data_IF_898493816377
#
_entry.id   IF_898493816377
#
_cell.length_a   1.000
_cell.length_b   1.000
_cell.length_c   1.000
_cell.angle_alpha   90.00
_cell.angle_beta   90.00
_cell.angle_gamma   90.00
#
_symmetry.space_group_name_H-M   'P 1'
#
loop_
_entity.id
_entity.type
_entity.pdbx_description
1 polymer ?
2 non-polymer ?
3 non-polymer ?
4 non-polymer ?
5 non-polymer ?
6 water ?
#
# COMPACT_ATOMS: atom_id res chain seq x y z
N UNK A 1 8.77 -9.70 -13.51
CA UNK A 1 8.35 -9.60 -12.09
C UNK A 1 8.40 -8.15 -11.61
N UNK A 2 7.24 -7.60 -11.25
CA UNK A 2 7.14 -6.25 -10.69
C UNK A 2 7.22 -6.40 -9.17
N UNK A 3 8.41 -6.23 -8.62
CA UNK A 3 8.66 -6.45 -7.20
C UNK A 3 9.53 -5.32 -6.68
N UNK A 4 9.08 -4.69 -5.61
CA UNK A 4 9.79 -3.57 -5.03
C UNK A 4 9.38 -3.38 -3.58
N UNK A 5 9.52 -2.14 -3.10
CA UNK A 5 9.24 -1.82 -1.72
C UNK A 5 8.82 -0.37 -1.64
N UNK A 6 8.37 0.04 -0.45
CA UNK A 6 8.25 1.47 -0.24
C UNK A 6 9.66 2.03 -0.16
N UNK A 7 9.81 3.25 -0.66
CA UNK A 7 11.09 3.95 -0.63
C UNK A 7 10.83 5.39 -0.25
N UNK A 8 11.92 6.09 0.10
CA UNK A 8 11.81 7.45 0.59
C UNK A 8 11.47 8.41 -0.54
N UNK A 9 10.66 9.43 -0.20
CA UNK A 9 10.36 10.55 -1.07
C UNK A 9 10.69 11.81 -0.27
N UNK A 10 11.96 12.21 -0.29
CA UNK A 10 12.46 13.22 0.63
C UNK A 10 13.62 13.99 0.01
N UNK A 11 13.98 15.09 0.67
CA UNK A 11 15.13 15.89 0.27
C UNK A 11 14.91 16.65 -1.01
N UNK A 12 16.02 17.21 -1.52
CA UNK A 12 15.97 17.94 -2.79
C UNK A 12 15.70 17.01 -3.95
N UNK A 13 16.16 15.76 -3.87
CA UNK A 13 16.04 14.83 -4.99
C UNK A 13 14.62 14.29 -5.14
N UNK A 14 13.86 14.15 -4.05
CA UNK A 14 12.48 13.67 -4.15
C UNK A 14 12.40 12.44 -5.05
N UNK A 15 11.64 12.50 -6.15
CA UNK A 15 11.36 11.29 -6.91
C UNK A 15 12.62 10.70 -7.52
N UNK A 16 13.62 11.53 -7.82
CA UNK A 16 14.89 11.00 -8.28
C UNK A 16 15.54 10.13 -7.21
N UNK A 17 15.44 10.54 -5.95
CA UNK A 17 15.98 9.73 -4.87
C UNK A 17 15.22 8.44 -4.66
N UNK A 18 13.91 8.46 -4.89
CA UNK A 18 13.13 7.23 -4.75
C UNK A 18 13.57 6.19 -5.77
N UNK A 19 13.78 6.61 -7.02
CA UNK A 19 14.19 5.69 -8.07
C UNK A 19 15.58 5.15 -7.82
N UNK A 20 16.49 6.00 -7.33
CA UNK A 20 17.84 5.53 -7.00
C UNK A 20 17.79 4.48 -5.91
N UNK A 21 17.02 4.74 -4.86
CA UNK A 21 16.91 3.77 -3.77
C UNK A 21 16.28 2.47 -4.25
N UNK A 22 15.24 2.56 -5.09
CA UNK A 22 14.63 1.34 -5.61
C UNK A 22 15.64 0.55 -6.41
N UNK A 23 16.46 1.23 -7.22
CA UNK A 23 17.47 0.49 -7.97
C UNK A 23 18.50 -0.13 -7.03
N UNK A 24 18.88 0.60 -5.99
CA UNK A 24 19.85 0.07 -5.04
C UNK A 24 19.39 -1.29 -4.49
N UNK A 25 18.10 -1.46 -4.28
CA UNK A 25 17.56 -2.67 -3.69
C UNK A 25 17.18 -3.72 -4.73
N UNK A 26 17.52 -3.49 -6.00
CA UNK A 26 17.21 -4.45 -7.04
C UNK A 26 15.75 -4.52 -7.39
N UNK A 27 15.03 -3.41 -7.28
CA UNK A 27 13.60 -3.36 -7.49
C UNK A 27 13.26 -3.06 -8.95
N UNK A 28 12.06 -3.48 -9.36
CA UNK A 28 11.52 -3.15 -10.68
C UNK A 28 10.32 -2.22 -10.61
N UNK A 29 9.81 -1.95 -9.42
CA UNK A 29 8.73 -1.02 -9.16
C UNK A 29 8.96 -0.51 -7.74
N UNK A 30 8.19 0.49 -7.32
CA UNK A 30 8.32 0.96 -5.95
C UNK A 30 7.09 1.79 -5.60
N UNK A 31 6.96 2.11 -4.32
CA UNK A 31 5.84 2.92 -3.87
C UNK A 31 6.35 4.06 -3.01
N UNK A 32 5.70 5.21 -3.13
CA UNK A 32 6.10 6.39 -2.39
C UNK A 32 4.86 7.04 -1.80
N UNK A 33 5.06 7.65 -0.63
CA UNK A 33 4.19 8.72 -0.17
C UNK A 33 4.69 10.01 -0.81
N UNK A 34 3.79 10.94 -1.08
CA UNK A 34 4.22 12.14 -1.78
C UNK A 34 4.95 13.13 -0.86
N UNK A 35 5.18 12.74 0.40
CA UNK A 35 5.85 13.55 1.40
C UNK A 35 5.91 12.77 2.69
N UNK A 36 5.76 13.44 3.83
CA UNK A 36 5.73 12.72 5.10
C UNK A 36 4.53 11.78 5.15
N UNK A 37 4.72 10.51 5.53
CA UNK A 37 3.56 9.61 5.62
C UNK A 37 2.55 10.01 6.67
N UNK A 38 2.91 10.80 7.68
CA UNK A 38 2.01 11.04 8.79
C UNK A 38 1.49 12.47 8.86
N UNK A 39 1.52 13.21 7.75
CA UNK A 39 0.91 14.54 7.69
C UNK A 39 0.61 14.87 6.24
N UNK A 40 -0.07 16.01 6.04
CA UNK A 40 -0.53 16.45 4.73
C UNK A 40 0.30 17.58 4.15
N UNK A 41 1.41 17.94 4.78
CA UNK A 41 2.29 18.97 4.23
C UNK A 41 2.98 18.46 2.98
N UNK A 42 2.88 19.23 1.89
CA UNK A 42 3.40 18.75 0.62
C UNK A 42 4.07 19.87 -0.15
N UNK A 43 5.05 19.48 -0.96
CA UNK A 43 5.74 20.40 -1.86
C UNK A 43 4.96 20.56 -3.16
N UNK A 44 5.28 21.62 -3.88
CA UNK A 44 4.69 21.85 -5.18
C UNK A 44 5.14 20.78 -6.16
N UNK A 45 4.36 20.61 -7.23
CA UNK A 45 4.68 19.57 -8.20
C UNK A 45 6.04 19.83 -8.85
N UNK A 46 6.41 21.10 -9.06
CA UNK A 46 7.71 21.37 -9.67
C UNK A 46 8.84 20.81 -8.80
N UNK A 47 8.74 21.00 -7.48
CA UNK A 47 9.78 20.56 -6.55
C UNK A 47 9.78 19.06 -6.31
N UNK A 48 8.85 18.29 -6.89
CA UNK A 48 8.89 16.84 -6.75
C UNK A 48 9.95 16.19 -7.64
N UNK A 49 10.57 16.94 -8.55
CA UNK A 49 11.72 16.47 -9.33
C UNK A 49 11.33 15.31 -10.24
N UNK A 50 10.17 15.45 -10.89
CA UNK A 50 9.57 14.32 -11.59
C UNK A 50 10.34 14.01 -12.86
N UNK A 51 10.69 15.02 -13.65
CA UNK A 51 11.40 14.79 -14.90
C UNK A 51 12.67 13.98 -14.67
N UNK A 52 13.46 14.37 -13.67
CA UNK A 52 14.70 13.67 -13.37
C UNK A 52 14.42 12.26 -12.83
N UNK A 53 13.37 12.12 -12.01
CA UNK A 53 13.00 10.79 -11.54
C UNK A 53 12.66 9.84 -12.67
N UNK A 54 11.94 10.34 -13.68
CA UNK A 54 11.55 9.50 -14.80
C UNK A 54 12.75 9.04 -15.61
N UNK A 55 13.74 9.92 -15.77
CA UNK A 55 14.95 9.53 -16.49
C UNK A 55 15.67 8.40 -15.75
N UNK A 56 15.77 8.51 -14.43
CA UNK A 56 16.37 7.44 -13.65
C UNK A 56 15.56 6.16 -13.77
N UNK A 57 14.22 6.27 -13.73
CA UNK A 57 13.38 5.08 -13.85
C UNK A 57 13.59 4.39 -15.20
N UNK A 58 13.65 5.16 -16.29
CA UNK A 58 13.92 4.55 -17.59
C UNK A 58 15.33 3.97 -17.64
N UNK A 59 16.28 4.63 -16.99
CA UNK A 59 17.64 4.11 -16.93
C UNK A 59 17.69 2.74 -16.29
N UNK A 60 16.99 2.58 -15.16
CA UNK A 60 17.12 1.38 -14.33
C UNK A 60 15.95 0.41 -14.51
N UNK A 61 15.09 0.65 -15.49
CA UNK A 61 13.99 -0.28 -15.77
C UNK A 61 12.90 -0.33 -14.73
N UNK A 62 12.58 0.81 -14.12
CA UNK A 62 11.55 0.89 -13.10
C UNK A 62 10.24 1.36 -13.71
N UNK A 63 9.15 0.69 -13.36
CA UNK A 63 7.85 0.99 -13.94
C UNK A 63 6.76 0.73 -12.93
N UNK A 64 5.53 1.11 -13.29
CA UNK A 64 4.33 0.73 -12.56
C UNK A 64 4.42 1.12 -11.09
N UNK A 65 4.82 2.36 -10.84
CA UNK A 65 4.98 2.81 -9.46
C UNK A 65 3.62 3.12 -8.84
N UNK A 66 3.64 3.22 -7.52
CA UNK A 66 2.46 3.29 -6.69
C UNK A 66 2.62 4.48 -5.76
N UNK A 67 1.54 5.21 -5.53
CA UNK A 67 1.49 6.27 -4.53
C UNK A 67 0.62 5.80 -3.38
N UNK A 68 1.02 6.14 -2.16
CA UNK A 68 0.25 5.86 -0.95
C UNK A 68 -0.09 7.17 -0.28
N UNK A 69 -1.37 7.39 -0.02
CA UNK A 69 -1.79 8.59 0.69
C UNK A 69 -1.37 8.49 2.16
N UNK A 70 -1.14 9.61 2.83
CA UNK A 70 -0.70 9.55 4.23
C UNK A 70 -1.67 8.74 5.08
N UNK A 71 -1.14 7.99 6.05
CA UNK A 71 -2.03 7.11 6.80
C UNK A 71 -2.84 7.88 7.85
N UNK A 72 -2.65 9.20 7.95
CA UNK A 72 -3.49 9.99 8.83
C UNK A 72 -4.78 10.48 8.16
N UNK A 73 -4.99 10.24 6.86
CA UNK A 73 -6.27 10.59 6.24
C UNK A 73 -7.36 9.72 6.85
N UNK A 74 -8.48 10.35 7.24
CA UNK A 74 -9.63 9.59 7.77
C UNK A 74 -10.93 10.23 7.32
N UNK A 75 -11.37 9.86 6.12
CA UNK A 75 -12.65 10.36 5.60
C UNK A 75 -13.81 9.48 6.06
N UNK A 76 -13.55 8.62 7.04
CA UNK A 76 -14.62 7.90 7.75
C UNK A 76 -15.00 8.57 9.06
N UNK A 77 -14.32 9.66 9.43
CA UNK A 77 -14.57 10.33 10.70
C UNK A 77 -15.81 11.22 10.59
N UNK A 78 -16.88 10.83 11.27
CA UNK A 78 -18.15 11.54 11.22
C UNK A 78 -18.28 12.62 12.29
N UNK A 79 -17.28 12.79 13.15
CA UNK A 79 -17.37 13.70 14.28
C UNK A 79 -16.22 14.70 14.34
N UNK A 80 -15.32 14.69 13.36
CA UNK A 80 -14.23 15.67 13.26
C UNK A 80 -14.30 16.27 11.87
N UNK A 81 -15.17 17.26 11.66
CA UNK A 81 -15.34 17.81 10.30
C UNK A 81 -14.04 18.32 9.69
N UNK A 82 -13.18 18.96 10.47
CA UNK A 82 -11.94 19.45 9.90
C UNK A 82 -11.09 18.30 9.36
N UNK A 83 -11.15 17.13 9.99
CA UNK A 83 -10.41 15.97 9.51
C UNK A 83 -11.02 15.43 8.23
N UNK A 84 -12.35 15.30 8.20
CA UNK A 84 -13.02 14.87 6.96
C UNK A 84 -12.74 15.85 5.84
N UNK A 85 -12.95 17.15 6.10
CA UNK A 85 -12.80 18.17 5.06
C UNK A 85 -11.37 18.21 4.54
N UNK A 86 -10.39 18.09 5.43
CA UNK A 86 -9.00 18.10 5.02
C UNK A 86 -8.67 16.89 4.17
N UNK A 87 -9.16 15.72 4.55
CA UNK A 87 -8.92 14.53 3.76
C UNK A 87 -9.47 14.66 2.36
N UNK A 88 -10.68 15.21 2.22
CA UNK A 88 -11.25 15.40 0.89
C UNK A 88 -10.36 16.32 0.06
N UNK A 89 -10.00 17.49 0.60
CA UNK A 89 -9.16 18.42 -0.12
C UNK A 89 -7.82 17.78 -0.47
N UNK A 90 -7.17 17.13 0.50
CA UNK A 90 -5.87 16.55 0.25
C UNK A 90 -5.92 15.54 -0.90
N UNK A 91 -6.95 14.69 -0.91
CA UNK A 91 -7.02 13.63 -1.92
C UNK A 91 -7.24 14.20 -3.32
N UNK A 92 -8.01 15.27 -3.44
CA UNK A 92 -8.13 15.94 -4.72
C UNK A 92 -6.77 16.47 -5.18
N UNK A 93 -5.97 17.00 -4.25
CA UNK A 93 -4.63 17.45 -4.62
C UNK A 93 -3.69 16.26 -4.86
N UNK A 94 -3.91 15.14 -4.18
CA UNK A 94 -3.03 13.99 -4.38
C UNK A 94 -3.26 13.36 -5.76
N UNK A 95 -4.50 13.37 -6.23
CA UNK A 95 -4.79 12.88 -7.57
C UNK A 95 -4.01 13.67 -8.60
N UNK A 96 -3.99 15.01 -8.45
CA UNK A 96 -3.25 15.85 -9.40
C UNK A 96 -1.75 15.55 -9.34
N UNK A 97 -1.18 15.40 -8.14
CA UNK A 97 0.22 15.05 -8.01
C UNK A 97 0.52 13.69 -8.66
N UNK A 98 -0.35 12.71 -8.42
CA UNK A 98 -0.12 11.36 -8.90
C UNK A 98 -0.22 11.27 -10.42
N UNK A 99 -1.18 11.98 -11.01
CA UNK A 99 -1.26 12.09 -12.47
C UNK A 99 0.06 12.61 -13.04
N UNK A 100 0.66 13.61 -12.38
CA UNK A 100 1.93 14.14 -12.83
C UNK A 100 3.06 13.13 -12.64
N UNK A 101 3.08 12.44 -11.49
CA UNK A 101 4.11 11.45 -11.22
C UNK A 101 4.01 10.30 -12.20
N UNK A 102 2.82 10.00 -12.66
CA UNK A 102 2.61 8.90 -13.58
C UNK A 102 2.19 7.59 -12.93
N UNK A 103 1.74 7.62 -11.69
CA UNK A 103 1.23 6.42 -11.06
C UNK A 103 -0.23 6.24 -11.43
N UNK A 104 -0.67 4.99 -11.42
CA UNK A 104 -2.04 4.67 -11.81
C UNK A 104 -2.98 4.60 -10.61
N UNK A 105 -2.44 4.37 -9.41
CA UNK A 105 -3.25 4.10 -8.23
C UNK A 105 -2.67 4.85 -7.03
N UNK A 106 -3.56 5.37 -6.20
CA UNK A 106 -3.24 5.90 -4.87
C UNK A 106 -3.81 4.92 -3.85
N UNK A 107 -2.93 4.32 -3.03
CA UNK A 107 -3.40 3.47 -1.93
C UNK A 107 -3.95 4.35 -0.81
N UNK A 108 -5.13 3.99 -0.31
CA UNK A 108 -5.80 4.75 0.73
C UNK A 108 -6.40 3.80 1.76
N UNK A 109 -6.07 4.04 3.02
CA UNK A 109 -6.74 3.30 4.09
C UNK A 109 -8.18 3.80 4.17
N UNK A 110 -9.19 2.93 4.04
CA UNK A 110 -10.57 3.44 4.00
C UNK A 110 -10.90 4.37 5.17
N UNK A 111 -10.42 4.08 6.37
CA UNK A 111 -10.57 4.99 7.47
C UNK A 111 -10.95 4.26 8.73
N UNK A 112 -11.24 5.03 9.78
CA UNK A 112 -11.63 4.47 11.05
C UNK A 112 -12.85 5.23 11.58
N UNK A 113 -13.85 4.48 12.05
CA UNK A 113 -15.09 5.11 12.47
C UNK A 113 -15.06 5.66 13.89
N UNK A 114 -13.97 5.41 14.63
CA UNK A 114 -13.69 5.99 15.94
C UNK A 114 -14.91 6.08 16.84
N UNK A 115 -15.73 5.03 16.86
CA UNK A 115 -16.85 4.94 17.77
C UNK A 115 -18.21 5.10 17.14
N UNK A 116 -18.31 5.71 15.96
CA UNK A 116 -19.61 5.91 15.33
C UNK A 116 -20.16 4.63 14.69
N UNK A 117 -19.36 3.58 14.60
CA UNK A 117 -19.81 2.33 14.03
C UNK A 117 -19.50 2.21 12.55
N UNK A 118 -19.47 0.97 12.09
CA UNK A 118 -19.07 0.67 10.72
C UNK A 118 -20.01 1.34 9.73
N UNK A 119 -21.32 1.23 9.98
CA UNK A 119 -22.30 1.78 9.04
C UNK A 119 -22.08 3.28 8.85
N UNK A 120 -21.98 4.04 9.95
CA UNK A 120 -21.76 5.48 9.83
C UNK A 120 -20.43 5.79 9.15
N UNK A 121 -19.40 4.99 9.45
CA UNK A 121 -18.10 5.22 8.83
C UNK A 121 -18.12 4.97 7.35
N UNK A 122 -18.78 3.89 6.92
CA UNK A 122 -18.80 3.54 5.51
C UNK A 122 -19.58 4.60 4.72
N UNK A 123 -20.69 5.07 5.27
CA UNK A 123 -21.45 6.12 4.61
C UNK A 123 -20.63 7.40 4.47
N UNK A 124 -19.81 7.71 5.48
CA UNK A 124 -18.96 8.90 5.39
C UNK A 124 -17.86 8.73 4.35
N UNK A 125 -17.25 7.55 4.26
CA UNK A 125 -16.25 7.30 3.23
C UNK A 125 -16.85 7.50 1.84
N UNK A 126 -18.07 7.00 1.64
CA UNK A 126 -18.73 7.14 0.35
C UNK A 126 -18.96 8.60 0.03
N UNK A 127 -19.42 9.37 1.02
CA UNK A 127 -19.58 10.81 0.81
C UNK A 127 -18.26 11.46 0.42
N UNK A 128 -17.20 11.15 1.16
CA UNK A 128 -15.90 11.74 0.85
C UNK A 128 -15.37 11.35 -0.51
N UNK A 129 -15.46 10.07 -0.85
CA UNK A 129 -15.00 9.63 -2.17
C UNK A 129 -15.84 10.25 -3.28
N UNK A 130 -17.13 10.45 -3.03
CA UNK A 130 -17.96 11.11 -4.04
C UNK A 130 -17.57 12.58 -4.21
N UNK A 131 -17.00 13.21 -3.16
CA UNK A 131 -16.52 14.58 -3.31
C UNK A 131 -15.17 14.63 -4.01
N UNK A 132 -14.37 13.58 -3.86
CA UNK A 132 -13.01 13.54 -4.40
C UNK A 132 -13.05 13.25 -5.89
N UNK A 133 -13.82 12.23 -6.30
CA UNK A 133 -13.78 11.74 -7.67
C UNK A 133 -14.69 12.58 -8.57
N UNK A 134 -14.42 13.88 -8.57
CA UNK A 134 -15.13 14.85 -9.40
C UNK A 134 -14.11 15.67 -10.19
N UNK A 135 -13.29 14.96 -10.95
CA UNK A 135 -12.17 15.57 -11.65
C UNK A 135 -12.02 15.12 -13.09
N UNK A 136 -12.49 13.93 -13.46
CA UNK A 136 -12.30 13.34 -14.77
C UNK A 136 -10.84 13.04 -15.09
N UNK A 137 -9.96 13.08 -14.10
CA UNK A 137 -8.68 12.40 -14.23
C UNK A 137 -8.91 10.89 -14.30
N UNK A 138 -7.84 10.14 -14.48
CA UNK A 138 -7.93 8.69 -14.60
C UNK A 138 -7.33 7.96 -13.42
N UNK A 139 -6.62 8.66 -12.54
CA UNK A 139 -6.00 8.02 -11.40
C UNK A 139 -7.07 7.31 -10.58
N UNK A 140 -6.76 6.10 -10.14
CA UNK A 140 -7.65 5.35 -9.28
C UNK A 140 -7.24 5.48 -7.81
N UNK A 141 -8.21 5.25 -6.93
CA UNK A 141 -7.94 5.11 -5.50
C UNK A 141 -8.03 3.62 -5.17
N UNK A 142 -6.93 3.09 -4.65
CA UNK A 142 -6.83 1.67 -4.28
C UNK A 142 -7.07 1.56 -2.78
N UNK A 143 -8.29 1.17 -2.41
CA UNK A 143 -8.63 0.93 -1.01
C UNK A 143 -7.84 -0.25 -0.47
N UNK A 144 -7.18 -0.07 0.68
CA UNK A 144 -6.33 -1.12 1.22
C UNK A 144 -7.13 -2.02 2.14
N UNK A 145 -6.98 -3.35 1.95
CA UNK A 145 -7.43 -4.32 2.94
C UNK A 145 -6.77 -4.02 4.29
N UNK A 146 -7.56 -3.96 5.36
CA UNK A 146 -7.06 -3.55 6.66
C UNK A 146 -7.08 -4.70 7.67
N UNK A 147 -6.28 -4.55 8.73
CA UNK A 147 -6.11 -5.62 9.70
C UNK A 147 -7.28 -5.73 10.65
N UNK A 148 -8.05 -4.67 10.84
CA UNK A 148 -9.09 -4.67 11.85
C UNK A 148 -8.63 -4.23 13.21
N UNK A 149 -7.49 -3.56 13.30
CA UNK A 149 -7.08 -2.96 14.56
C UNK A 149 -7.98 -1.77 14.88
N UNK A 150 -8.26 -1.57 16.17
CA UNK A 150 -9.07 -0.41 16.55
C UNK A 150 -10.41 -0.39 15.83
N UNK A 151 -10.77 0.78 15.29
CA UNK A 151 -12.03 0.95 14.57
C UNK A 151 -11.83 1.04 13.06
N UNK A 152 -10.78 0.39 12.55
CA UNK A 152 -10.46 0.42 11.13
C UNK A 152 -11.60 -0.15 10.30
N UNK A 153 -11.93 0.53 9.22
CA UNK A 153 -12.87 0.02 8.22
C UNK A 153 -12.06 -0.56 7.07
N UNK A 154 -12.55 -1.66 6.49
CA UNK A 154 -11.85 -2.37 5.45
C UNK A 154 -11.25 -3.69 5.89
N UNK A 155 -11.62 -4.17 7.07
CA UNK A 155 -11.13 -5.43 7.61
C UNK A 155 -11.71 -6.63 6.90
N UNK A 156 -12.80 -6.46 6.14
CA UNK A 156 -13.38 -7.56 5.38
C UNK A 156 -13.60 -7.14 3.94
N UNK A 157 -13.59 -8.12 3.05
CA UNK A 157 -13.93 -7.84 1.66
C UNK A 157 -15.31 -7.24 1.55
N UNK A 158 -16.22 -7.63 2.45
CA UNK A 158 -17.58 -7.11 2.41
C UNK A 158 -17.62 -5.61 2.68
N UNK A 159 -16.82 -5.15 3.63
CA UNK A 159 -16.77 -3.72 3.92
C UNK A 159 -16.26 -2.95 2.71
N UNK A 160 -15.19 -3.45 2.06
CA UNK A 160 -14.73 -2.81 0.83
C UNK A 160 -15.83 -2.76 -0.22
N UNK A 161 -16.54 -3.89 -0.41
CA UNK A 161 -17.58 -3.93 -1.44
C UNK A 161 -18.70 -2.92 -1.16
N UNK A 162 -19.03 -2.69 0.12
CA UNK A 162 -20.05 -1.70 0.46
C UNK A 162 -19.60 -0.29 0.07
N UNK A 163 -18.33 0.05 0.35
CA UNK A 163 -17.79 1.33 -0.10
C UNK A 163 -17.90 1.43 -1.62
N UNK A 164 -17.43 0.40 -2.33
CA UNK A 164 -17.40 0.44 -3.79
C UNK A 164 -18.81 0.64 -4.34
N UNK A 165 -19.79 -0.04 -3.76
CA UNK A 165 -21.15 0.02 -4.27
C UNK A 165 -21.77 1.40 -4.09
N UNK A 166 -21.35 2.15 -3.06
CA UNK A 166 -21.93 3.45 -2.79
C UNK A 166 -21.36 4.58 -3.63
N UNK A 167 -20.16 4.41 -4.16
CA UNK A 167 -19.48 5.47 -4.90
C UNK A 167 -20.04 5.53 -6.32
N UNK A 168 -20.29 6.75 -6.79
CA UNK A 168 -20.88 6.94 -8.12
C UNK A 168 -19.90 6.54 -9.21
N UNK A 169 -18.71 7.14 -9.22
CA UNK A 169 -17.67 6.78 -10.19
C UNK A 169 -16.80 5.66 -9.63
N UNK A 170 -17.45 4.52 -9.36
CA UNK A 170 -16.74 3.42 -8.69
C UNK A 170 -15.78 2.69 -9.62
N UNK A 171 -15.84 2.92 -10.93
CA UNK A 171 -14.79 2.44 -11.83
C UNK A 171 -13.45 3.10 -11.53
N UNK A 172 -13.44 4.21 -10.78
CA UNK A 172 -12.19 4.83 -10.35
C UNK A 172 -11.61 4.18 -9.10
N UNK A 173 -12.28 3.18 -8.54
CA UNK A 173 -11.79 2.49 -7.35
C UNK A 173 -11.13 1.17 -7.72
N UNK A 174 -10.11 0.80 -6.93
CA UNK A 174 -9.47 -0.50 -7.02
C UNK A 174 -9.22 -0.96 -5.58
N UNK A 175 -8.43 -2.02 -5.43
CA UNK A 175 -8.08 -2.53 -4.11
C UNK A 175 -6.58 -2.78 -4.03
N UNK A 176 -6.01 -2.47 -2.87
CA UNK A 176 -4.65 -2.87 -2.52
C UNK A 176 -4.74 -4.04 -1.54
N UNK A 177 -4.17 -5.16 -1.92
CA UNK A 177 -4.24 -6.38 -1.13
C UNK A 177 -2.96 -6.52 -0.31
N UNK A 178 -3.09 -6.45 1.02
CA UNK A 178 -1.97 -6.52 1.95
C UNK A 178 -2.02 -7.86 2.68
N UNK A 179 -0.95 -8.66 2.52
CA UNK A 179 -0.93 -10.02 3.05
C UNK A 179 -0.93 -10.06 4.58
N UNK A 180 -0.30 -9.07 5.24
CA UNK A 180 -0.32 -9.05 6.70
C UNK A 180 -1.71 -8.67 7.21
N UNK A 181 -2.36 -7.71 6.55
CA UNK A 181 -3.65 -7.23 7.02
C UNK A 181 -4.71 -8.31 6.89
N UNK A 182 -4.80 -8.94 5.72
CA UNK A 182 -5.81 -9.97 5.53
C UNK A 182 -5.60 -11.10 6.53
N UNK A 183 -4.33 -11.49 6.74
CA UNK A 183 -3.99 -12.54 7.70
C UNK A 183 -4.38 -12.13 9.12
N UNK A 184 -4.01 -10.91 9.53
CA UNK A 184 -4.38 -10.43 10.88
C UNK A 184 -5.89 -10.24 11.02
N UNK A 185 -6.59 -9.94 9.93
CA UNK A 185 -8.04 -9.82 10.01
C UNK A 185 -8.72 -11.18 10.14
N UNK A 186 -8.04 -12.26 9.73
CA UNK A 186 -8.56 -13.61 9.89
C UNK A 186 -8.59 -14.46 8.63
N UNK A 187 -8.24 -13.90 7.49
CA UNK A 187 -8.27 -14.69 6.26
C UNK A 187 -7.09 -15.67 6.24
N UNK A 188 -7.31 -16.86 5.70
CA UNK A 188 -6.30 -17.93 5.76
C UNK A 188 -5.39 -17.87 4.54
N UNK A 189 -4.63 -16.77 4.46
CA UNK A 189 -3.74 -16.61 3.33
C UNK A 189 -2.51 -17.48 3.46
N UNK A 190 -2.22 -17.97 4.67
CA UNK A 190 -1.07 -18.85 4.87
C UNK A 190 -1.33 -20.22 4.27
N UNK A 191 -2.52 -20.78 4.49
CA UNK A 191 -2.78 -22.16 4.11
C UNK A 191 -3.91 -22.34 3.10
N UNK A 192 -4.60 -21.28 2.72
CA UNK A 192 -5.72 -21.39 1.77
C UNK A 192 -5.84 -20.13 0.93
N UNK A 193 -4.71 -19.65 0.41
CA UNK A 193 -4.70 -18.39 -0.32
C UNK A 193 -5.64 -18.43 -1.52
N UNK A 194 -5.57 -19.50 -2.30
CA UNK A 194 -6.49 -19.62 -3.43
C UNK A 194 -7.95 -19.58 -2.97
N UNK A 195 -8.24 -20.12 -1.79
CA UNK A 195 -9.59 -19.97 -1.24
C UNK A 195 -9.91 -18.52 -0.90
N UNK A 196 -8.94 -17.79 -0.35
CA UNK A 196 -9.18 -16.38 -0.07
C UNK A 196 -9.42 -15.62 -1.37
N UNK A 197 -8.63 -15.92 -2.40
CA UNK A 197 -8.78 -15.22 -3.67
C UNK A 197 -10.12 -15.55 -4.32
N UNK A 198 -10.60 -16.78 -4.13
CA UNK A 198 -11.92 -17.14 -4.63
C UNK A 198 -13.00 -16.30 -3.96
N UNK A 199 -12.91 -16.13 -2.64
CA UNK A 199 -13.88 -15.29 -1.94
C UNK A 199 -13.80 -13.84 -2.43
N UNK A 200 -12.58 -13.31 -2.57
CA UNK A 200 -12.40 -11.96 -3.08
C UNK A 200 -13.02 -11.83 -4.48
N UNK A 201 -12.83 -12.85 -5.31
CA UNK A 201 -13.34 -12.83 -6.68
C UNK A 201 -14.87 -12.79 -6.68
N UNK A 202 -15.51 -13.52 -5.76
CA UNK A 202 -16.97 -13.49 -5.65
C UNK A 202 -17.46 -12.10 -5.23
N UNK A 203 -16.76 -11.47 -4.29
CA UNK A 203 -17.28 -10.27 -3.61
C UNK A 203 -16.85 -8.99 -4.31
N UNK A 204 -15.67 -8.97 -4.92
CA UNK A 204 -15.13 -7.74 -5.49
C UNK A 204 -14.64 -7.95 -6.91
N UNK A 205 -13.83 -8.99 -7.09
CA UNK A 205 -13.19 -9.26 -8.36
C UNK A 205 -11.70 -9.09 -8.23
N UNK A 206 -10.95 -10.16 -8.47
CA UNK A 206 -9.51 -10.12 -8.33
C UNK A 206 -8.87 -9.17 -9.33
N UNK A 207 -9.53 -8.94 -10.47
CA UNK A 207 -9.00 -7.99 -11.45
C UNK A 207 -8.91 -6.59 -10.90
N UNK A 208 -9.61 -6.29 -9.81
CA UNK A 208 -9.60 -4.96 -9.19
C UNK A 208 -8.42 -4.76 -8.25
N UNK A 209 -7.67 -5.82 -7.93
CA UNK A 209 -6.46 -5.67 -7.11
C UNK A 209 -5.38 -5.08 -8.00
N UNK A 210 -5.03 -3.81 -7.76
CA UNK A 210 -4.03 -3.12 -8.56
C UNK A 210 -2.71 -2.92 -7.83
N UNK A 211 -2.65 -3.23 -6.55
CA UNK A 211 -1.42 -3.21 -5.79
C UNK A 211 -1.47 -4.35 -4.79
N UNK A 212 -0.33 -5.01 -4.58
CA UNK A 212 -0.19 -6.02 -3.53
C UNK A 212 0.91 -5.55 -2.58
N UNK A 213 0.59 -5.53 -1.28
CA UNK A 213 1.58 -5.31 -0.23
C UNK A 213 1.99 -6.66 0.35
N UNK A 214 3.29 -6.93 0.34
CA UNK A 214 3.86 -8.21 0.73
C UNK A 214 4.55 -8.02 2.08
N UNK A 215 3.92 -8.52 3.13
CA UNK A 215 4.38 -8.37 4.51
C UNK A 215 4.10 -9.67 5.26
N UNK A 216 5.07 -10.15 6.03
CA UNK A 216 4.79 -11.17 7.03
C UNK A 216 4.19 -10.49 8.26
N UNK A 217 3.77 -11.29 9.25
CA UNK A 217 3.14 -10.77 10.46
C UNK A 217 3.80 -11.31 11.73
N UNK A 218 3.83 -10.45 12.76
CA UNK A 218 4.34 -10.85 14.07
C UNK A 218 3.29 -11.56 14.93
N UNK A 219 2.10 -11.80 14.40
CA UNK A 219 1.01 -12.37 15.17
C UNK A 219 0.28 -13.39 14.31
N UNK A 220 -0.39 -14.32 14.97
CA UNK A 220 -1.07 -15.37 14.22
C UNK A 220 -2.37 -14.84 13.63
N UNK A 221 -3.00 -15.68 12.83
CA UNK A 221 -4.16 -15.31 12.04
C UNK A 221 -5.28 -14.79 12.93
N UNK A 222 -5.88 -13.68 12.53
CA UNK A 222 -6.99 -13.10 13.27
C UNK A 222 -6.62 -12.26 14.46
N UNK A 223 -5.33 -11.95 14.66
CA UNK A 223 -4.92 -11.19 15.83
C UNK A 223 -5.30 -9.72 15.74
N UNK A 224 -5.49 -9.20 14.53
CA UNK A 224 -5.92 -7.81 14.33
C UNK A 224 -4.97 -6.83 14.98
N UNK A 225 -3.67 -7.07 14.83
CA UNK A 225 -2.64 -6.24 15.47
C UNK A 225 -1.86 -5.37 14.51
N UNK A 226 -1.64 -5.83 13.28
CA UNK A 226 -0.98 -5.06 12.23
C UNK A 226 0.44 -4.66 12.61
N UNK A 227 1.28 -5.67 12.85
CA UNK A 227 2.71 -5.49 13.10
C UNK A 227 3.46 -6.34 12.07
N UNK A 228 4.03 -5.68 11.07
CA UNK A 228 4.70 -6.40 10.00
C UNK A 228 5.97 -7.09 10.50
N UNK A 229 6.32 -8.16 9.82
CA UNK A 229 7.52 -8.94 10.06
C UNK A 229 8.21 -9.19 8.74
N UNK A 230 9.52 -9.40 8.82
CA UNK A 230 10.32 -9.70 7.64
C UNK A 230 9.88 -11.02 7.01
N UNK A 231 10.07 -11.10 5.68
CA UNK A 231 9.54 -12.22 4.90
C UNK A 231 10.10 -13.54 5.44
N UNK A 232 9.21 -14.41 5.89
CA UNK A 232 9.59 -15.73 6.35
C UNK A 232 9.88 -15.82 7.84
N UNK A 233 9.90 -14.69 8.56
CA UNK A 233 10.23 -14.71 9.98
C UNK A 233 9.01 -14.56 10.87
N UNK A 234 7.82 -14.55 10.28
CA UNK A 234 6.59 -14.38 11.04
C UNK A 234 5.65 -15.55 10.90
N UNK A 235 4.36 -15.29 11.16
CA UNK A 235 3.37 -16.35 11.26
C UNK A 235 2.77 -16.76 9.93
N UNK A 236 3.04 -16.01 8.86
CA UNK A 236 2.62 -16.43 7.53
C UNK A 236 3.66 -17.35 6.92
N UNK A 237 4.94 -16.98 6.99
CA UNK A 237 6.02 -17.83 6.55
C UNK A 237 6.38 -17.67 5.09
N UNK A 238 7.54 -18.21 4.74
CA UNK A 238 8.10 -17.96 3.42
C UNK A 238 7.32 -18.67 2.32
N UNK A 239 6.99 -19.95 2.52
CA UNK A 239 6.31 -20.70 1.46
C UNK A 239 5.03 -19.99 1.03
N UNK A 240 4.23 -19.52 2.00
CA UNK A 240 2.98 -18.83 1.70
C UNK A 240 3.24 -17.50 1.00
N UNK A 241 4.17 -16.70 1.51
CA UNK A 241 4.44 -15.40 0.90
C UNK A 241 5.06 -15.57 -0.48
N UNK A 242 6.00 -16.51 -0.61
CA UNK A 242 6.61 -16.79 -1.91
C UNK A 242 5.54 -17.21 -2.92
N UNK A 243 4.65 -18.10 -2.51
CA UNK A 243 3.53 -18.48 -3.39
C UNK A 243 2.75 -17.25 -3.85
N UNK A 244 2.46 -16.32 -2.94
CA UNK A 244 1.65 -15.16 -3.30
C UNK A 244 2.41 -14.27 -4.29
N UNK A 245 3.71 -14.04 -4.03
CA UNK A 245 4.49 -13.14 -4.87
C UNK A 245 4.51 -13.59 -6.31
N UNK A 246 4.65 -14.90 -6.54
CA UNK A 246 4.79 -15.46 -7.87
C UNK A 246 3.46 -15.91 -8.47
N UNK A 247 2.35 -15.57 -7.82
CA UNK A 247 1.04 -16.07 -8.23
C UNK A 247 0.63 -15.46 -9.56
N UNK A 248 0.05 -16.31 -10.42
CA UNK A 248 -0.37 -15.89 -11.75
C UNK A 248 -1.43 -14.79 -11.70
N UNK A 249 -2.29 -14.79 -10.67
CA UNK A 249 -3.30 -13.75 -10.61
C UNK A 249 -2.71 -12.38 -10.37
N UNK A 250 -1.46 -12.29 -9.89
CA UNK A 250 -0.81 -11.02 -9.59
C UNK A 250 0.27 -10.69 -10.61
N UNK A 251 0.29 -11.39 -11.73
CA UNK A 251 1.23 -11.08 -12.80
C UNK A 251 0.93 -9.68 -13.34
N UNK A 252 2.00 -8.89 -13.50
CA UNK A 252 1.91 -7.49 -13.93
C UNK A 252 1.16 -6.62 -12.93
N UNK A 253 1.03 -7.06 -11.69
CA UNK A 253 0.55 -6.22 -10.59
C UNK A 253 1.74 -5.90 -9.70
N UNK A 254 2.02 -4.63 -9.40
CA UNK A 254 3.19 -4.33 -8.55
C UNK A 254 3.02 -4.99 -7.18
N UNK A 255 4.07 -5.69 -6.74
CA UNK A 255 4.15 -6.29 -5.41
C UNK A 255 5.15 -5.49 -4.58
N UNK A 256 4.72 -5.02 -3.40
CA UNK A 256 5.41 -3.96 -2.65
C UNK A 256 5.66 -4.45 -1.22
N UNK A 257 6.95 -4.64 -0.88
CA UNK A 257 7.33 -4.96 0.50
C UNK A 257 7.19 -3.73 1.40
N UNK A 258 6.59 -3.92 2.58
CA UNK A 258 6.57 -2.90 3.63
C UNK A 258 7.11 -3.46 4.94
N UNK A 259 8.08 -4.36 4.85
CA UNK A 259 8.60 -5.06 6.01
C UNK A 259 9.49 -4.14 6.85
N UNK A 260 9.70 -4.49 8.11
CA UNK A 260 10.46 -3.62 9.00
C UNK A 260 11.97 -3.66 8.82
N UNK A 261 12.60 -2.55 9.16
CA UNK A 261 14.05 -2.52 9.20
C UNK A 261 14.56 -3.49 10.27
N UNK A 262 15.80 -3.95 10.10
CA UNK A 262 16.44 -4.89 11.01
C UNK A 262 17.59 -4.19 11.68
N UNK A 263 17.79 -4.43 12.97
CA UNK A 263 18.90 -3.82 13.66
C UNK A 263 18.92 -4.16 15.14
N UNK A 264 20.09 -3.94 15.75
CA UNK A 264 20.26 -4.20 17.17
C UNK A 264 19.48 -3.20 18.01
N UNK A 265 19.69 -1.91 17.73
CA UNK A 265 18.96 -0.83 18.37
C UNK A 265 18.36 0.05 17.28
N UNK A 266 17.51 0.97 17.70
CA UNK A 266 16.85 1.87 16.77
C UNK A 266 17.83 2.81 16.07
N UNK A 267 19.08 2.87 16.53
CA UNK A 267 20.09 3.71 15.89
C UNK A 267 20.93 2.95 14.88
N UNK A 268 20.65 1.65 14.67
CA UNK A 268 21.40 0.86 13.70
C UNK A 268 20.48 0.02 12.82
N UNK A 269 19.23 0.47 12.63
CA UNK A 269 18.28 -0.26 11.81
C UNK A 269 18.66 -0.18 10.33
N UNK A 270 18.53 -1.30 9.62
CA UNK A 270 18.92 -1.34 8.21
C UNK A 270 17.79 -1.90 7.36
N UNK A 271 17.63 -1.41 6.13
CA UNK A 271 16.53 -1.89 5.27
C UNK A 271 16.77 -3.32 4.80
N UNK A 272 15.74 -4.16 4.85
CA UNK A 272 15.88 -5.55 4.41
C UNK A 272 15.50 -5.83 2.96
N UNK A 273 15.11 -4.80 2.19
CA UNK A 273 14.40 -5.04 0.93
C UNK A 273 15.31 -5.69 -0.11
N UNK A 274 16.56 -5.27 -0.17
CA UNK A 274 17.48 -5.87 -1.13
C UNK A 274 17.56 -7.38 -0.94
N UNK A 275 17.73 -7.84 0.29
CA UNK A 275 17.90 -9.26 0.52
C UNK A 275 16.58 -10.02 0.51
N UNK A 276 15.49 -9.39 0.93
CA UNK A 276 14.19 -10.05 0.83
C UNK A 276 13.80 -10.27 -0.63
N UNK A 277 14.17 -9.33 -1.51
CA UNK A 277 13.82 -9.47 -2.91
C UNK A 277 14.67 -10.55 -3.56
N UNK A 278 15.96 -10.59 -3.24
CA UNK A 278 16.81 -11.70 -3.68
C UNK A 278 16.23 -13.04 -3.24
N UNK A 279 15.83 -13.13 -1.98
CA UNK A 279 15.34 -14.38 -1.43
C UNK A 279 14.07 -14.83 -2.15
N UNK A 280 13.18 -13.90 -2.46
CA UNK A 280 11.93 -14.23 -3.12
C UNK A 280 12.16 -14.56 -4.60
N UNK A 281 13.14 -13.94 -5.23
CA UNK A 281 13.46 -14.32 -6.60
C UNK A 281 14.07 -15.71 -6.67
N UNK A 282 14.83 -16.11 -5.65
CA UNK A 282 15.37 -17.46 -5.61
C UNK A 282 14.32 -18.50 -5.25
N UNK A 283 13.24 -18.09 -4.58
CA UNK A 283 12.21 -19.01 -4.08
C UNK A 283 12.81 -19.99 -3.08
N UNK A 284 13.75 -19.49 -2.27
CA UNK A 284 14.40 -20.31 -1.26
C UNK A 284 14.60 -19.47 0.00
N UNK A 285 14.03 -19.93 1.11
CA UNK A 285 14.14 -19.19 2.37
C UNK A 285 15.57 -19.15 2.85
N UNK A 286 16.04 -17.96 3.21
CA UNK A 286 17.37 -17.79 3.78
C UNK A 286 17.23 -17.51 5.26
N UNK A 287 17.43 -18.50 6.13
CA UNK A 287 17.28 -18.27 7.58
C UNK A 287 18.26 -17.28 8.14
N UNK A 288 19.33 -16.96 7.42
CA UNK A 288 20.32 -16.00 7.89
C UNK A 288 19.99 -14.57 7.48
N UNK A 289 18.80 -14.33 6.91
CA UNK A 289 18.52 -13.03 6.30
C UNK A 289 18.67 -11.89 7.30
N UNK A 290 18.14 -12.05 8.51
CA UNK A 290 18.22 -10.96 9.48
C UNK A 290 19.66 -10.72 9.91
N UNK A 291 20.43 -11.79 10.07
CA UNK A 291 21.85 -11.62 10.43
C UNK A 291 22.59 -10.92 9.31
N UNK A 292 22.24 -11.19 8.06
CA UNK A 292 22.90 -10.52 6.95
C UNK A 292 22.52 -9.05 6.88
N UNK A 293 21.22 -8.73 7.02
CA UNK A 293 20.80 -7.34 6.96
C UNK A 293 21.46 -6.53 8.08
N UNK A 294 21.42 -7.07 9.30
CA UNK A 294 21.93 -6.39 10.48
C UNK A 294 23.38 -5.95 10.32
N UNK A 295 24.08 -6.48 9.31
CA UNK A 295 25.51 -6.21 9.13
C UNK A 295 25.85 -5.93 7.66
N UNK A 296 24.88 -5.43 6.89
CA UNK A 296 25.13 -5.06 5.50
C UNK A 296 26.16 -3.92 5.39
X LIG B 1 -1.12 1.22 3.96
X LIG C 1 0.10 -2.12 3.47
X LIG D 1 0.15 -2.69 8.18
X LIG E 1 0.42 -0.37 6.50
X LIG E 1 0.22 -0.70 7.96
X LIG E 1 1.64 0.51 6.36
X LIG E 1 -0.83 0.38 6.04
X LIG E 1 0.60 -1.60 5.63
X LIG F 1 -9.30 10.60 12.78
X LIG G 1 4.84 -9.42 -12.10
#
# INVERSE_FOLDING_TARGET
>A
MLLGSHVSMSGKKMLEGSAIEAHEYGETTFMIYTGAPQNTRRKSIEDLNITKGHEVMEKYGLSNIVVHAPYIINIANTTKPETFNLGVDFLQQEIERTQAIGAKDIVLHPGAHVGAGVDAGINKIIEGLNEVLTNDNNVRIALETMAGKGTEIGRSFEELARIIDGVHNNERLSVCFDTCHTHDAGYNVKEDFDGVLNEFDKIIGVDRIKVVHVNDSKNDRGAQKDRHENIGFGYIGFDALNYIVHHDSFKDIPKILETPYVGEDKKNKKPPYKLEIEMLKQQHFDPELKNKVMQQ
>B hetero
1 FE FE
>C hetero
1 FE FE
>D hetero
1 ZN ZN
>E hetero
1 PO4 P O1 O2 O3 O4
>F hetero
1 CL CL
>G hetero
1 CL CL
#
